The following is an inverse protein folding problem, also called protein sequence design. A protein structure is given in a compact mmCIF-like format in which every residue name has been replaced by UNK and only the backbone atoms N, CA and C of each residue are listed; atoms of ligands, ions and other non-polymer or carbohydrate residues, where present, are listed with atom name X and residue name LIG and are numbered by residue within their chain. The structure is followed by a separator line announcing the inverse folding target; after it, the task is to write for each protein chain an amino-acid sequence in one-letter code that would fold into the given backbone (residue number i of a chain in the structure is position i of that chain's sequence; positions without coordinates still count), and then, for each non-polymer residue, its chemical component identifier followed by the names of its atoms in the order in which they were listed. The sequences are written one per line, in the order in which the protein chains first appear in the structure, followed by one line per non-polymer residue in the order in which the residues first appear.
data_IF_731347420290
#
_entry.id   IF_731347420290
#
_cell.length_a   1.000
_cell.length_b   1.000
_cell.length_c   1.000
_cell.angle_alpha   90.00
_cell.angle_beta   90.00
_cell.angle_gamma   90.00
#
_symmetry.space_group_name_H-M   'P 1'
#
loop_
_entity.id
_entity.type
_entity.pdbx_description
1 polymer ?
#
# COMPACT_ATOMS: atom_id res chain seq x y z
N UNK A 1 2.66 15.74 -10.91
CA UNK A 1 2.80 15.33 -9.48
C UNK A 1 2.66 13.63 -9.54
N UNK A 2 1.83 13.56 -10.54
CA UNK A 2 1.28 11.71 -11.31
C UNK A 2 2.65 11.05 -11.69
N UNK A 3 3.86 11.94 -12.31
CA UNK A 3 4.59 11.13 -12.85
C UNK A 3 5.82 11.14 -11.76
N UNK A 4 5.85 12.31 -10.49
CA UNK A 4 6.69 12.11 -9.32
C UNK A 4 6.37 10.96 -8.26
N UNK A 5 5.05 10.72 -8.41
CA UNK A 5 4.78 9.88 -6.91
C UNK A 5 4.20 8.52 -8.19
N UNK A 6 4.52 8.34 -9.19
CA UNK A 6 4.70 6.72 -10.19
C UNK A 6 6.06 6.65 -9.72
N UNK A 7 7.22 7.63 -10.11
CA UNK A 7 8.59 7.52 -10.25
C UNK A 7 9.15 6.93 -8.73
N UNK A 8 8.45 7.72 -7.78
CA UNK A 8 8.85 7.36 -5.97
C UNK A 8 8.29 5.93 -5.63
N UNK A 9 7.11 5.32 -6.05
CA UNK A 9 6.43 4.26 -5.80
C UNK A 9 7.45 3.20 -6.41
N UNK A 10 7.41 3.18 -7.77
CA UNK A 10 8.72 2.43 -8.53
C UNK A 10 10.31 2.14 -7.56
N UNK A 11 10.82 3.44 -6.82
CA UNK A 11 11.61 3.47 -6.45
C UNK A 11 11.66 2.59 -5.13
N UNK A 12 10.45 3.17 -4.38
CA UNK A 12 10.57 2.27 -2.86
C UNK A 12 10.00 0.64 -3.35
N UNK A 13 9.22 0.19 -4.09
CA UNK A 13 8.23 -1.28 -4.76
C UNK A 13 9.83 -2.35 -4.42
N UNK A 14 10.70 -1.87 -5.18
CA UNK A 14 11.90 -2.79 -4.49
C UNK A 14 11.80 -3.55 -3.20
N UNK A 15 11.97 -1.62 -2.47
CA UNK A 15 12.38 -2.21 -0.90
C UNK A 15 10.67 -3.17 -0.57
N UNK A 16 9.72 -2.66 -0.54
CA UNK A 16 8.56 -3.29 0.02
C UNK A 16 8.05 -4.35 -0.48
N UNK A 17 8.40 -4.98 -1.47
CA UNK A 17 8.88 -6.34 -2.16
C UNK A 17 9.82 -7.48 -1.56
N UNK A 18 10.94 -6.91 -1.51
CA UNK A 18 11.79 -7.75 -0.36
C UNK A 18 11.33 -7.50 1.14
N UNK A 19 11.02 -6.76 1.39
CA UNK A 19 10.51 -6.84 2.95
C UNK A 19 9.09 -7.75 3.08
N UNK A 20 8.32 -7.48 2.42
CA UNK A 20 7.14 -8.42 2.14
C UNK A 20 7.54 -9.87 1.78
N UNK A 21 8.52 -10.19 1.19
CA UNK A 21 8.47 -11.34 0.71
C UNK A 21 9.44 -12.19 2.15
N UNK A 22 10.18 -11.31 2.58
CA UNK A 22 11.40 -12.06 3.35
C UNK A 22 10.05 -12.50 4.73
N UNK A 23 9.67 -11.29 4.91
CA UNK A 23 8.49 -11.53 6.40
C UNK A 23 7.20 -13.10 5.79
N UNK A 24 6.81 -12.77 4.65
CA UNK A 24 6.41 -14.43 4.53
C UNK A 24 6.89 -15.28 4.60
N UNK A 25 8.13 -15.11 3.50
CA UNK A 25 8.98 -16.79 3.88
C UNK A 25 8.89 -17.17 5.38
N UNK A 26 9.44 -15.94 6.15
CA UNK A 26 9.25 -16.20 8.09
C UNK A 26 7.78 -16.85 8.66
N UNK A 27 7.00 -16.15 8.05
CA UNK A 27 5.61 -17.07 8.42
C UNK A 27 5.23 -18.02 8.09
N UNK A 28 5.81 -18.31 6.94
CA UNK A 28 5.52 -19.95 6.00
C UNK A 28 6.16 -21.05 6.90
N UNK A 29 7.81 -20.47 7.50
CA UNK A 29 7.94 -21.31 8.11
C UNK A 29 7.78 -21.51 9.39
N UNK A 30 6.93 -20.40 10.18
CA UNK A 30 6.34 -20.22 11.79
C UNK A 30 5.46 -21.00 11.26
N UNK A 31 4.50 -21.26 10.56
CA UNK A 31 2.96 -21.34 9.96
C UNK A 31 3.40 -23.23 9.90
N UNK A 32 4.21 -23.58 9.54
CA UNK A 32 4.42 -25.19 9.42
C UNK A 32 5.68 -25.72 10.63
N UNK A 33 6.42 -24.87 11.17
CA UNK A 33 7.30 -25.78 12.47
C UNK A 33 7.20 -24.86 13.23
N UNK A 34 5.87 -24.08 13.67
CA UNK A 34 5.73 -23.10 14.68
C UNK A 34 5.62 -23.59 15.97
N UNK A 35 4.53 -24.80 15.72
CA UNK A 35 4.06 -25.94 16.58
C UNK A 35 2.65 -25.09 16.88
N UNK A 36 1.59 -25.41 17.65
CA UNK A 36 0.02 -25.59 17.80
C UNK A 36 -0.41 -23.79 18.51
N UNK A 37 0.75 -23.04 19.17
CA UNK A 37 0.25 -21.61 18.93
C UNK A 37 0.27 -21.02 18.19
N UNK A 38 1.66 -21.16 17.65
CA UNK A 38 1.77 -20.12 16.70
C UNK A 38 1.56 -20.46 15.09
N UNK A 39 1.00 -21.18 15.01
CA UNK A 39 -0.26 -21.84 13.61
C UNK A 39 -1.04 -21.23 13.53
N UNK A 40 -1.86 -20.66 14.30
CA UNK A 40 -3.16 -19.51 14.05
C UNK A 40 -3.01 -18.46 14.27
N UNK A 41 -1.33 -17.92 14.94
CA UNK A 41 -1.17 -16.41 14.83
C UNK A 41 -0.52 -16.38 13.41
N UNK A 42 0.38 -16.87 13.50
CA UNK A 42 1.37 -16.83 11.60
C UNK A 42 0.52 -16.98 10.08
N UNK A 43 -0.75 -17.74 10.82
CA UNK A 43 -1.53 -17.51 9.98
C UNK A 43 -2.87 -16.48 9.53
N UNK A 44 -2.95 -15.98 10.96
CA UNK A 44 -3.68 -14.32 10.80
C UNK A 44 -2.60 -13.40 10.14
N UNK A 45 -1.03 -13.26 10.47
CA UNK A 45 -0.43 -12.54 10.06
C UNK A 45 0.19 -13.14 8.47
N UNK A 46 -0.15 -14.27 8.07
CA UNK A 46 -0.07 -14.36 6.75
C UNK A 46 -0.68 -13.82 5.65
N UNK A 47 -2.68 -13.71 6.18
CA UNK A 47 -3.31 -13.29 5.59
C UNK A 47 -3.40 -11.47 5.26
N UNK A 48 -3.17 -11.14 6.65
CA UNK A 48 -2.75 -9.57 7.08
C UNK A 48 -1.52 -9.24 5.91
N UNK A 49 -0.57 -10.04 6.33
CA UNK A 49 0.23 -9.82 5.45
C UNK A 49 0.22 -9.92 3.64
N UNK A 50 -0.70 -9.84 3.19
CA UNK A 50 -0.88 -10.61 2.33
C UNK A 50 -1.81 -9.19 1.29
N UNK A 51 -2.73 -9.12 2.00
CA UNK A 51 -3.83 -8.39 2.19
C UNK A 51 -3.47 -7.14 2.27
N UNK A 52 -2.72 -6.42 2.87
CA UNK A 52 -1.75 -5.43 3.24
C UNK A 52 -0.63 -4.84 2.38
N UNK A 53 0.09 -5.64 2.02
CA UNK A 53 1.11 -5.54 1.30
C UNK A 53 0.42 -5.03 -0.67
N UNK A 54 -0.85 -5.82 -0.82
CA UNK A 54 -1.39 -5.55 -1.88
C UNK A 54 -2.22 -4.38 -2.11
N UNK A 55 -2.92 -4.22 -0.75
CA UNK A 55 -3.64 -2.74 -0.63
C UNK A 55 -3.31 -1.80 -0.64
N UNK A 56 -1.94 -1.69 0.18
CA UNK A 56 -1.02 -0.23 0.20
C UNK A 56 -0.17 -0.48 -1.40
N UNK A 57 0.35 -1.09 -2.04
CA UNK A 57 0.94 -0.65 -3.40
C UNK A 57 -0.25 -0.38 -4.57
N UNK A 58 -1.41 -1.30 -4.86
CA UNK A 58 -2.05 -1.30 -5.50
C UNK A 58 -3.22 -0.48 -5.42
N UNK A 59 -3.48 -0.22 -4.22
CA UNK A 59 -5.08 0.63 -3.88
C UNK A 59 -4.98 1.91 -3.21
N UNK A 60 -3.94 2.40 -2.50
CA UNK A 60 -3.61 3.26 -1.78
C UNK A 60 -3.20 4.28 -2.77
N UNK A 61 -2.12 4.05 -3.41
CA UNK A 61 -1.01 4.66 -4.72
C UNK A 61 -2.14 5.32 -5.39
N UNK A 62 -2.96 4.72 -6.40
CA UNK A 62 -3.84 5.42 -7.14
C UNK A 62 -4.76 6.22 -6.41
N UNK A 63 -5.40 5.92 -5.27
CA UNK A 63 -6.85 6.54 -4.64
C UNK A 63 -5.99 8.27 -3.93
N UNK A 64 -4.56 7.87 -3.62
CA UNK A 64 -3.96 9.57 -3.55
C UNK A 64 -3.98 10.32 -4.59
N UNK A 65 -3.58 9.73 -5.80
CA UNK A 65 -3.23 10.12 -6.95
C UNK A 65 -5.00 10.82 -7.48
N UNK A 66 -5.80 10.17 -7.03
CA UNK A 66 -7.67 10.90 -7.38
C UNK A 66 -8.00 11.76 -6.44
N UNK A 67 -7.87 11.35 -5.21
CA UNK A 67 -7.69 12.24 -4.72
C UNK A 67 -7.27 14.30 -4.36
N UNK A 68 -6.22 14.04 -4.85
CA UNK A 68 -5.68 15.33 -5.05
C UNK A 68 -5.92 16.18 -6.43
N UNK A 69 -6.35 15.15 -7.05
CA UNK A 69 -7.11 15.59 -8.80
C UNK A 69 -8.71 16.27 -8.26
N UNK A 70 -9.12 15.82 -7.57
CA UNK A 70 -10.52 16.38 -6.98
C UNK A 70 -10.30 17.48 -6.24
N UNK A 71 -9.53 17.30 -5.19
CA UNK A 71 -9.05 18.71 -4.29
C UNK A 71 -8.44 20.00 -5.42
N UNK A 72 -7.47 19.68 -6.59
CA UNK A 72 -7.16 20.68 -6.98
C UNK A 72 -8.56 21.24 -7.84
N UNK A 73 -9.28 20.37 -8.52
CA UNK A 73 -10.84 20.38 -9.19
C UNK A 73 -11.13 21.52 -8.37
N UNK A 74 -11.43 21.28 -7.07
CA UNK A 74 -12.64 22.17 -6.48
C UNK A 74 -11.51 23.51 -5.72
N UNK A 75 -10.25 23.28 -6.04
CA UNK A 75 -9.49 24.67 -5.74
C UNK A 75 -9.77 25.87 -6.90
N UNK A 76 -9.46 25.22 -8.27
CA UNK A 76 -9.84 25.83 -9.36
C UNK A 76 -11.38 26.68 -9.51
N UNK A 77 -12.35 25.90 -8.89
CA UNK A 77 -13.50 25.86 -9.01
C UNK A 77 -14.14 27.33 -8.09
N UNK A 78 -13.23 27.30 -7.02
CA UNK A 78 -13.07 28.00 -5.61
C UNK A 78 -12.60 29.77 -6.79
N UNK A 79 -11.87 29.43 -7.40
CA UNK A 79 -10.86 30.93 -7.94
C UNK A 79 -12.00 31.46 -8.86
N UNK A 80 -12.61 30.35 -9.70
CA UNK A 80 -13.41 31.20 -10.87
C UNK A 80 -14.42 32.05 -10.38
N UNK A 81 -15.13 31.42 -9.45
CA UNK A 81 -16.75 31.82 -8.23
C UNK A 81 -15.98 33.28 -7.71
N UNK A 82 -14.38 33.30 -6.92
CA UNK A 82 -14.27 34.25 -6.50
C UNK A 82 -13.49 35.80 -7.14
N UNK A 83 -13.49 35.78 -8.72
CA UNK A 83 -13.67 36.46 -9.97
C UNK A 83 -14.56 37.01 -10.36
N UNK A 84 -15.75 36.29 -10.12
CA UNK A 84 -16.76 36.83 -11.14
C UNK A 84 -17.30 37.83 -10.21
#
# INVERSE_FOLDING_TARGET
LADVINASINQTLSRTLLTSLTVFLVLVVLYLFGGEVLRDFSFALLVGLITGTYSSVFVAAPLVVDWEARAEARARGRKAVAKA
#
